data_IF_254185359082
#
_entry.id   IF_254185359082
#
_cell.length_a   1.000
_cell.length_b   1.000
_cell.length_c   1.000
_cell.angle_alpha   90.00
_cell.angle_beta   90.00
_cell.angle_gamma   90.00
#
_symmetry.space_group_name_H-M   'P 1'
#
loop_
_entity.id
_entity.type
_entity.pdbx_description
1 polymer ?
#
# COMPACT_ATOMS: atom_id res chain seq x y z
N UNK A 1 -26.76 20.96 -5.81
CA UNK A 1 -25.68 20.17 -5.91
C UNK A 1 -24.76 21.03 -4.72
N UNK A 2 -24.59 22.61 -5.23
CA UNK A 2 -23.51 23.14 -4.58
C UNK A 2 -23.65 22.86 -3.53
N UNK A 3 -24.74 23.09 -2.19
CA UNK A 3 -24.72 23.18 -0.82
C UNK A 3 -24.64 21.83 -0.38
N UNK A 4 -24.69 20.63 -0.81
CA UNK A 4 -23.98 19.26 -0.89
C UNK A 4 -22.87 19.32 -0.46
N UNK A 5 -21.87 19.73 -1.73
CA UNK A 5 -20.75 19.57 -1.78
C UNK A 5 -20.05 20.40 -0.48
N UNK A 6 -20.65 21.69 -0.06
CA UNK A 6 -20.46 22.67 1.05
C UNK A 6 -20.45 21.56 2.35
N UNK A 7 -21.91 20.75 2.59
CA UNK A 7 -21.87 19.93 3.06
C UNK A 7 -20.71 18.96 3.71
N UNK A 8 -20.33 18.68 2.56
CA UNK A 8 -19.45 17.11 2.56
C UNK A 8 -17.97 17.44 2.43
N UNK A 9 -17.32 18.56 1.91
CA UNK A 9 -16.48 19.13 2.43
C UNK A 9 -16.37 19.80 3.92
N UNK A 10 -17.13 20.21 4.38
CA UNK A 10 -17.43 20.86 5.94
C UNK A 10 -17.41 19.75 6.66
N UNK A 11 -18.21 18.47 6.81
CA UNK A 11 -18.28 16.87 7.53
C UNK A 11 -16.63 16.88 7.14
N UNK A 12 -16.02 16.74 5.97
CA UNK A 12 -14.70 16.08 6.30
C UNK A 12 -13.49 16.85 6.76
N UNK A 13 -13.37 18.16 6.68
CA UNK A 13 -13.06 19.06 8.17
C UNK A 13 -13.14 18.59 9.37
N UNK A 14 -14.05 18.22 9.75
CA UNK A 14 -14.63 17.78 11.09
C UNK A 14 -14.00 16.70 11.73
N UNK A 15 -14.13 15.58 10.74
CA UNK A 15 -13.27 14.08 10.97
C UNK A 15 -11.87 14.41 11.10
N UNK A 16 -11.21 15.22 9.88
CA UNK A 16 -9.91 15.55 9.92
C UNK A 16 -9.47 15.49 11.00
N UNK A 17 -9.71 16.76 11.48
CA UNK A 17 -9.21 17.75 12.24
C UNK A 17 -9.22 16.43 14.15
N UNK A 18 -10.00 16.23 13.95
CA UNK A 18 -10.25 15.26 15.29
C UNK A 18 -9.18 14.20 14.76
N UNK A 19 -8.93 13.32 13.87
CA UNK A 19 -7.47 12.84 13.32
C UNK A 19 -6.84 13.20 14.09
N UNK A 20 -6.04 13.91 13.42
CA UNK A 20 -5.07 14.89 13.54
C UNK A 20 -4.53 15.35 14.84
N UNK A 21 -5.40 15.50 15.53
CA UNK A 21 -5.35 15.77 17.20
C UNK A 21 -5.03 14.60 18.05
N UNK A 22 -5.73 13.16 17.75
CA UNK A 22 -5.52 11.77 18.30
C UNK A 22 -4.02 11.88 17.87
N UNK A 23 -4.04 11.46 16.57
CA UNK A 23 -2.47 11.04 16.04
C UNK A 23 -1.52 11.58 16.67
N UNK A 24 -1.30 13.15 16.67
CA UNK A 24 -0.52 13.94 17.97
C UNK A 24 -0.68 13.98 19.23
N UNK A 25 -1.93 13.42 19.66
CA UNK A 25 -1.00 13.05 21.08
C UNK A 25 -0.79 11.49 20.98
N UNK A 26 -0.84 10.42 20.16
CA UNK A 26 -0.30 9.22 20.31
C UNK A 26 1.37 9.30 20.18
N UNK A 27 1.87 10.38 19.40
CA UNK A 27 3.44 10.96 19.19
C UNK A 27 3.98 11.55 20.55
N UNK A 28 2.95 12.54 21.21
CA UNK A 28 3.68 12.70 22.10
C UNK A 28 3.75 11.95 23.13
N UNK A 29 2.87 10.78 23.69
CA UNK A 29 3.31 9.58 24.47
C UNK A 29 4.61 8.92 23.73
N UNK A 30 4.64 8.82 22.37
CA UNK A 30 6.29 7.81 22.19
C UNK A 30 6.89 9.08 22.76
N UNK A 31 7.20 10.15 21.92
CA UNK A 31 8.17 11.12 22.78
C UNK A 31 8.76 10.72 24.21
N UNK A 32 7.44 11.22 25.09
CA UNK A 32 7.70 10.76 26.11
C UNK A 32 8.10 9.47 26.59
N UNK A 33 8.24 8.67 26.02
CA UNK A 33 8.70 6.99 25.96
C UNK A 33 7.67 6.13 26.94
N UNK A 34 6.44 6.92 27.06
CA UNK A 34 5.08 5.73 27.05
C UNK A 34 4.48 5.10 25.86
N UNK A 35 5.08 4.42 25.64
CA UNK A 35 4.97 3.33 24.62
C UNK A 35 3.93 2.68 24.51
N UNK A 36 3.60 2.34 25.72
CA UNK A 36 2.24 1.73 26.04
C UNK A 36 0.64 1.92 25.57
N UNK A 37 1.14 3.47 26.46
CA UNK A 37 -0.65 4.30 25.94
C UNK A 37 -0.27 4.78 24.43
N UNK A 38 0.94 5.23 23.59
CA UNK A 38 0.84 5.71 22.50
C UNK A 38 0.16 4.30 21.58
N UNK A 39 0.94 3.18 22.23
CA UNK A 39 0.30 1.65 21.24
C UNK A 39 -1.49 1.78 21.79
N UNK A 40 -2.40 2.28 22.31
CA UNK A 40 -3.30 2.09 22.54
C UNK A 40 -4.12 3.31 22.11
N UNK A 41 -3.85 4.07 22.04
CA UNK A 41 -4.29 5.26 21.32
C UNK A 41 -4.09 5.07 19.20
N UNK A 42 -2.48 4.60 18.98
CA UNK A 42 -2.67 4.16 17.61
C UNK A 42 -3.84 3.17 17.22
N UNK A 43 -3.74 1.73 18.19
CA UNK A 43 -4.75 0.70 17.88
C UNK A 43 -5.95 1.19 17.53
N UNK A 44 -6.85 2.00 18.75
CA UNK A 44 -7.98 2.96 18.80
C UNK A 44 -7.94 3.60 17.16
N UNK A 45 -7.40 4.34 16.99
CA UNK A 45 -7.11 4.64 15.64
C UNK A 45 -7.43 4.00 14.60
N UNK A 46 -6.58 2.32 14.77
CA UNK A 46 -7.09 1.46 13.50
C UNK A 46 -8.40 1.19 13.32
N UNK A 47 -8.75 1.16 14.94
CA UNK A 47 -10.13 0.49 15.17
C UNK A 47 -11.30 1.32 14.71
N UNK A 48 -10.95 2.42 14.60
CA UNK A 48 -12.10 3.25 13.44
C UNK A 48 -12.23 3.08 11.70
N UNK A 49 -11.15 2.54 11.75
CA UNK A 49 -11.00 2.16 10.17
C UNK A 49 -9.81 3.12 9.36
N UNK A 50 -9.18 4.01 10.42
CA UNK A 50 -7.93 4.67 9.82
C UNK A 50 -6.67 4.12 9.61
N UNK A 51 -6.09 4.06 8.36
CA UNK A 51 -5.01 3.60 7.92
C UNK A 51 -4.31 4.53 7.13
N UNK A 52 -2.63 4.52 7.80
CA UNK A 52 -1.74 5.15 6.99
C UNK A 52 -0.34 4.78 7.45
N UNK A 53 0.46 5.18 6.19
CA UNK A 53 1.88 4.14 6.43
C UNK A 53 2.91 4.87 7.61
N UNK A 54 2.29 6.37 7.88
CA UNK A 54 2.95 6.91 9.17
C UNK A 54 2.22 6.46 10.59
N UNK A 55 0.90 6.00 10.38
CA UNK A 55 0.48 5.55 11.07
C UNK A 55 1.17 3.77 11.62
N UNK A 56 1.14 3.06 11.09
CA UNK A 56 1.42 1.68 11.03
C UNK A 56 2.89 1.74 11.15
N UNK A 57 4.06 2.99 11.00
CA UNK A 57 5.23 3.16 11.53
C UNK A 57 6.00 3.17 12.52
N UNK A 58 4.86 4.41 13.22
CA UNK A 58 4.86 4.82 14.48
C UNK A 58 4.56 3.82 15.73
N UNK A 59 3.50 2.94 15.45
CA UNK A 59 2.99 1.82 16.14
C UNK A 59 3.88 0.74 16.13
N UNK A 60 4.83 0.58 14.75
CA UNK A 60 5.65 -0.36 14.62
C UNK A 60 7.10 -0.13 15.73
N UNK A 61 7.04 0.95 15.67
CA UNK A 61 8.32 1.97 16.58
C UNK A 61 7.93 1.45 17.70
N UNK A 62 6.63 2.04 18.51
CA UNK A 62 6.46 1.52 19.85
C UNK A 62 6.63 0.22 19.94
N UNK A 63 6.06 -0.79 19.55
CA UNK A 63 6.27 -2.71 19.48
C UNK A 63 7.50 -2.66 19.84
N UNK A 64 7.89 -2.24 18.86
CA UNK A 64 9.80 -2.24 18.56
C UNK A 64 10.86 -2.01 20.23
N UNK A 65 9.89 -1.02 20.54
CA UNK A 65 10.69 -0.41 21.80
C UNK A 65 10.30 -1.39 23.24
N UNK A 66 9.01 -1.69 22.71
CA UNK A 66 8.19 -2.73 24.14
C UNK A 66 8.42 -4.03 23.80
N UNK A 67 9.74 -4.05 22.89
CA UNK A 67 10.41 -5.96 22.80
C UNK A 67 8.98 -6.71 22.31
N UNK A 68 7.94 -5.95 21.78
CA UNK A 68 7.18 -6.98 20.94
C UNK A 68 7.30 -7.06 19.12
N UNK A 69 8.79 -7.95 18.97
CA UNK A 69 8.71 -7.77 17.95
C UNK A 69 7.92 -8.35 16.53
N UNK A 70 7.13 -9.66 17.02
CA UNK A 70 5.93 -9.84 15.85
C UNK A 70 5.58 -8.65 15.58
N UNK A 71 4.55 -8.03 16.53
CA UNK A 71 3.89 -7.36 16.21
C UNK A 71 4.71 -6.09 15.35
N UNK A 72 5.69 -5.45 15.90
CA UNK A 72 6.40 -4.64 14.97
C UNK A 72 6.49 -5.01 13.69
N UNK A 73 7.53 -5.93 13.08
CA UNK A 73 7.08 -6.59 12.27
C UNK A 73 5.98 -6.32 11.53
N UNK A 74 4.80 -6.48 11.81
CA UNK A 74 3.63 -6.82 11.38
C UNK A 74 2.88 -5.60 10.98
N UNK A 75 3.26 -4.43 11.93
CA UNK A 75 3.29 -3.20 12.01
C UNK A 75 3.92 -2.23 10.18
N UNK A 76 5.11 -2.54 10.24
CA UNK A 76 6.13 -2.10 9.85
C UNK A 76 5.53 -2.86 7.96
N UNK A 77 5.32 -4.34 7.97
CA UNK A 77 4.54 -4.33 6.69
C UNK A 77 3.45 -3.84 6.15
N UNK A 78 2.88 -3.81 7.15
CA UNK A 78 1.27 -3.21 6.53
C UNK A 78 1.54 -1.24 6.46
N UNK A 79 2.83 -0.85 6.93
CA UNK A 79 3.34 0.03 6.43
C UNK A 79 3.68 0.06 5.32
N UNK A 80 4.44 -0.56 4.85
CA UNK A 80 5.40 -0.96 3.50
C UNK A 80 4.12 -0.94 2.39
N UNK A 81 2.96 -1.58 2.70
CA UNK A 81 1.82 -1.99 2.11
C UNK A 81 1.35 -0.36 1.09
N UNK A 82 1.24 0.50 2.05
CA UNK A 82 0.97 1.68 1.50
C UNK A 82 2.00 2.22 1.27
N UNK A 83 3.08 2.39 1.52
CA UNK A 83 4.15 3.48 1.07
C UNK A 83 5.59 2.41 1.06
N UNK A 84 5.66 1.51 -0.41
CA UNK A 84 6.20 0.50 -0.55
C UNK A 84 7.94 0.92 -0.78
N UNK A 85 7.99 2.04 -0.99
CA UNK A 85 9.53 2.58 -1.00
C UNK A 85 9.77 3.57 -0.08
N UNK A 86 9.60 3.60 0.90
CA UNK A 86 10.17 4.08 2.26
C UNK A 86 11.43 3.45 2.95
N UNK A 87 12.44 4.16 2.95
CA UNK A 87 13.45 4.03 3.24
C UNK A 87 13.84 3.63 4.91
N UNK A 88 13.59 4.52 5.21
CA UNK A 88 13.41 4.04 7.23
C UNK A 88 12.50 2.90 7.35
N UNK A 89 11.35 2.86 6.81
CA UNK A 89 10.42 2.00 6.89
C UNK A 89 11.21 0.22 6.48
N UNK A 90 11.75 0.67 5.52
CA UNK A 90 13.02 -1.14 4.93
C UNK A 90 13.64 -0.98 5.86
N UNK A 91 14.75 -0.41 6.28
CA UNK A 91 15.62 -0.19 7.41
C UNK A 91 14.84 -1.01 8.85
N UNK A 92 13.83 -0.25 9.17
CA UNK A 92 13.57 -0.33 10.51
C UNK A 92 12.87 -1.94 10.17
N UNK A 93 12.21 -2.37 9.96
CA UNK A 93 11.69 -3.68 8.96
C UNK A 93 12.92 -4.56 9.23
N UNK A 94 13.99 -4.45 8.47
CA UNK A 94 14.79 -5.34 8.46
C UNK A 94 15.70 -5.34 9.92
N UNK A 95 15.78 -4.58 10.59
CA UNK A 95 16.33 -4.74 12.07
C UNK A 95 15.21 -5.55 13.04
N UNK A 96 13.71 -5.23 13.07
CA UNK A 96 13.30 -6.06 13.69
C UNK A 96 12.91 -7.42 13.38
N UNK A 97 13.32 -7.76 11.96
CA UNK A 97 12.94 -9.38 11.59
C UNK A 97 14.56 -9.50 11.81
N UNK A 98 15.72 -9.20 11.83
CA UNK A 98 16.93 -9.52 12.33
C UNK A 98 16.47 -10.06 14.31
N UNK A 99 15.81 -9.52 14.95
CA UNK A 99 15.78 -9.51 16.39
C UNK A 99 14.84 -11.05 16.45
N UNK A 100 14.61 -11.66 15.35
CA UNK A 100 13.36 -12.80 15.00
C UNK A 100 13.84 -13.83 15.88
N UNK A 101 13.74 -14.58 17.01
CA UNK A 101 14.67 -15.74 17.23
C UNK A 101 14.05 -17.21 16.47
N UNK A 102 12.85 -17.46 16.43
CA UNK A 102 12.29 -18.59 15.91
C UNK A 102 11.65 -18.31 13.97
N UNK A 103 12.61 -18.51 13.19
CA UNK A 103 12.69 -18.04 11.94
C UNK A 103 12.01 -19.29 11.11
N UNK A 104 10.99 -19.22 10.90
CA UNK A 104 10.20 -20.56 9.95
C UNK A 104 11.10 -20.15 8.57
N UNK A 105 11.69 -21.50 8.09
CA UNK A 105 12.10 -21.36 6.95
C UNK A 105 11.50 -21.85 5.84
N UNK A 106 10.88 -21.52 5.54
CA UNK A 106 9.95 -21.58 4.15
C UNK A 106 10.63 -22.35 2.96
N UNK A 107 10.34 -22.97 2.52
CA UNK A 107 10.99 -23.74 0.80
C UNK A 107 10.65 -22.40 0.31
N UNK A 108 12.26 -22.42 -0.71
CA UNK A 108 12.49 -21.65 -1.72
C UNK A 108 11.32 -21.71 -2.55
N UNK A 109 10.49 -20.37 -2.80
CA UNK A 109 9.86 -20.02 -3.88
C UNK A 109 10.43 -20.13 -5.50
N UNK A 110 9.41 -20.29 -5.82
CA UNK A 110 10.04 -20.75 -7.60
C UNK A 110 10.48 -19.38 -7.85
N UNK A 111 11.55 -19.12 -8.43
CA UNK A 111 12.32 -18.12 -9.08
C UNK A 111 11.09 -17.05 -9.76
N UNK A 112 10.38 -17.21 -10.29
CA UNK A 112 9.21 -16.50 -11.51
C UNK A 112 8.56 -15.61 -10.27
N UNK A 113 7.96 -16.51 -9.03
CA UNK A 113 6.85 -16.13 -8.15
C UNK A 113 7.57 -14.71 -7.11
N UNK A 114 9.12 -15.32 -7.07
CA UNK A 114 10.00 -14.84 -6.10
C UNK A 114 10.47 -13.19 -6.99
N UNK A 115 10.78 -13.08 -8.31
CA UNK A 115 10.42 -12.05 -9.57
C UNK A 115 9.11 -11.04 -9.06
N UNK A 116 8.05 -11.60 -9.59
CA UNK A 116 7.18 -11.08 -9.37
C UNK A 116 6.27 -10.77 -8.20
N UNK A 117 7.05 -11.28 -7.05
CA UNK A 117 6.66 -10.25 -5.51
C UNK A 117 7.38 -9.56 -5.36
N UNK A 118 8.72 -9.26 -6.23
CA UNK A 118 9.34 -8.36 -6.11
C UNK A 118 8.88 -6.98 -7.15
N UNK A 119 8.53 -7.64 -8.07
CA UNK A 119 7.90 -6.16 -8.58
C UNK A 119 6.32 -5.83 -8.44
N UNK A 120 5.63 -6.84 -8.19
CA UNK A 120 4.57 -6.14 -7.32
C UNK A 120 4.62 -5.67 -5.96
N UNK A 121 5.10 -5.61 -5.31
CA UNK A 121 5.80 -5.09 -4.31
C UNK A 121 6.19 -3.43 -4.19
N UNK A 122 7.05 -3.33 -5.35
CA UNK A 122 7.28 -1.87 -5.60
C UNK A 122 6.30 -0.41 -5.73
N UNK A 123 4.53 -1.02 -5.96
CA UNK A 123 3.98 -0.24 -6.14
C UNK A 123 2.82 -0.67 -5.58
N UNK A 124 2.14 0.39 -4.83
CA UNK A 124 1.07 0.95 -4.33
C UNK A 124 -0.18 0.35 -5.00
N UNK A 125 -1.40 -0.06 -4.10
CA UNK A 125 -2.46 -0.38 -4.95
C UNK A 125 -3.25 0.77 -5.96
N UNK A 126 -2.92 2.03 -5.42
CA UNK A 126 -3.13 3.43 -6.65
C UNK A 126 -2.83 2.85 -7.42
N UNK A 127 -1.30 3.05 -7.80
CA UNK A 127 -0.21 2.91 -9.00
C UNK A 127 -1.14 1.79 -9.66
N UNK A 128 -1.24 0.76 -9.10
CA UNK A 128 -1.37 -0.63 -9.91
C UNK A 128 -3.12 -0.27 -10.13
N UNK A 129 -3.76 0.22 -10.25
CA UNK A 129 -5.14 0.74 -10.37
C UNK A 129 -4.90 2.01 -11.46
N UNK A 130 -3.85 2.68 -11.12
CA UNK A 130 -3.89 3.39 -12.54
C UNK A 130 -2.95 2.74 -13.46
N UNK A 131 -2.10 2.27 -14.01
CA UNK A 131 -1.55 0.98 -14.36
C UNK A 131 -2.49 0.24 -15.28
N UNK A 132 -3.37 -0.61 -14.52
CA UNK A 132 -4.73 -1.22 -15.43
C UNK A 132 -5.38 -0.54 -15.86
N UNK A 133 -5.97 0.41 -15.66
CA UNK A 133 -6.82 1.33 -16.07
C UNK A 133 -5.96 1.78 -17.63
N UNK A 134 -5.01 2.85 -17.45
CA UNK A 134 -4.20 3.14 -18.53
C UNK A 134 -4.06 1.60 -19.25
N UNK A 135 -3.93 0.64 -18.98
CA UNK A 135 -3.94 -0.48 -19.84
C UNK A 135 -5.14 -0.71 -20.93
N UNK A 136 -5.91 -1.10 -19.63
CA UNK A 136 -7.70 -0.94 -20.19
C UNK A 136 -7.88 0.00 -21.09
N UNK A 137 -7.94 0.82 -21.04
CA UNK A 137 -7.96 2.66 -22.24
C UNK A 137 -7.11 1.64 -23.31
N UNK A 138 -5.80 1.47 -23.37
CA UNK A 138 -4.92 1.28 -24.45
C UNK A 138 -5.88 0.07 -25.21
N UNK A 139 -6.21 -0.99 -24.45
CA UNK A 139 -6.53 -2.15 -25.15
C UNK A 139 -8.05 -2.22 -25.66
N UNK A 140 -8.74 -0.91 -25.18
CA UNK A 140 -10.43 -0.37 -25.79
C UNK A 140 -10.21 0.54 -26.86
N UNK A 141 -9.65 0.78 -26.88
CA UNK A 141 -8.94 1.86 -28.24
C UNK A 141 -8.10 1.04 -29.38
N UNK A 142 -7.54 0.05 -29.26
CA UNK A 142 -7.19 -0.83 -30.04
C UNK A 142 -7.98 -1.58 -30.75
N UNK A 143 -8.77 -2.64 -29.88
CA UNK A 143 -10.16 -2.97 -30.01
C UNK A 143 -10.99 -2.27 -31.40
N UNK A 144 -11.30 -1.04 -30.78
CA UNK A 144 -12.06 0.17 -31.56
C UNK A 144 -11.46 0.32 -32.92
N UNK A 145 -9.90 0.49 -33.04
CA UNK A 145 -9.45 0.70 -34.53
C UNK A 145 -9.28 -0.55 -35.12
N UNK A 146 -9.32 -1.73 -34.19
CA UNK A 146 -9.21 -2.94 -35.30
C UNK A 146 -10.66 -3.13 -36.07
N UNK A 147 -11.76 -3.03 -34.96
CA UNK A 147 -13.55 -3.26 -35.66
C UNK A 147 -13.65 -1.90 -36.33
N UNK A 148 -13.24 -0.94 -36.67
CA UNK A 148 -13.60 0.21 -37.94
C UNK A 148 -12.42 -0.21 -38.92
N UNK A 149 -11.69 -0.83 -39.04
CA UNK A 149 -10.55 -1.29 -40.34
C UNK A 149 -9.68 0.13 -40.55
N UNK A 150 -9.31 0.82 -39.28
CA UNK A 150 -8.49 1.90 -40.08
C UNK A 150 -6.97 1.56 -39.54
N UNK A 151 -6.98 0.40 -39.11
CA UNK A 151 -5.32 0.17 -40.03
C UNK A 151 -5.27 -1.05 -40.27
N UNK A 152 -4.92 -1.52 -41.53
CA UNK A 152 -5.07 -2.49 -42.39
C UNK A 152 -3.46 -3.25 -42.36
N UNK A 153 -3.05 -3.03 -41.47
CA UNK A 153 -1.57 -3.64 -40.88
C UNK A 153 -1.75 -4.51 -40.27
N UNK A 154 -1.54 -5.69 -40.47
CA UNK A 154 -1.51 -7.01 -39.85
C UNK A 154 -0.44 -7.23 -38.54
N UNK A 155 0.67 -6.53 -38.64
CA UNK A 155 1.59 -6.20 -37.36
C UNK A 155 0.96 -5.94 -36.34
N UNK A 156 0.46 -4.54 -37.00
CA UNK A 156 0.17 -3.93 -35.33
C UNK A 156 -1.01 -4.47 -34.80
N UNK A 157 -1.95 -5.03 -35.66
CA UNK A 157 -3.19 -5.81 -35.12
C UNK A 157 -2.39 -6.94 -34.11
N UNK A 158 -1.44 -7.78 -34.51
CA UNK A 158 -0.69 -8.67 -33.39
C UNK A 158 -0.22 -8.35 -32.32
N UNK A 159 0.97 -7.22 -32.46
CA UNK A 159 1.14 -6.62 -31.60
C UNK A 159 0.46 -6.62 -30.49
N UNK A 160 -0.79 -5.54 -30.82
CA UNK A 160 -1.95 -5.41 -29.94
C UNK A 160 -2.69 -6.45 -29.26
N UNK A 161 -2.77 -7.57 -29.58
CA UNK A 161 -3.34 -8.93 -29.51
C UNK A 161 -3.05 -9.17 -28.13
N UNK A 162 -0.95 -8.92 -29.17
CA UNK A 162 0.02 -9.85 -27.42
C UNK A 162 -0.17 -8.88 -26.50
N UNK A 163 0.06 -7.33 -26.10
CA UNK A 163 -0.47 -6.69 -25.53
C UNK A 163 -1.61 -7.10 -24.55
N UNK A 164 -2.80 -7.17 -25.03
CA UNK A 164 -3.94 -7.60 -24.21
C UNK A 164 -3.97 -8.67 -23.60
N UNK A 165 -3.32 -10.00 -24.16
CA UNK A 165 -2.91 -11.17 -23.60
C UNK A 165 -1.62 -10.88 -22.23
N UNK A 166 -1.03 -10.11 -22.40
CA UNK A 166 0.25 -9.99 -21.40
C UNK A 166 -0.23 -8.76 -19.82
N UNK A 167 -1.65 -8.39 -20.35
CA UNK A 167 -2.12 -7.28 -19.20
C UNK A 167 -2.99 -8.38 -18.60
N UNK A 168 -3.87 -9.12 -19.04
CA UNK A 168 -4.41 -10.25 -18.29
C UNK A 168 -4.04 -11.20 -17.59
N UNK A 169 -2.72 -11.70 -18.31
CA UNK A 169 -1.80 -12.59 -17.16
C UNK A 169 -1.52 -11.85 -16.05
N UNK A 170 -1.05 -10.34 -16.03
CA UNK A 170 -0.31 -9.65 -14.73
C UNK A 170 -1.60 -9.21 -14.13
N UNK A 171 -3.32 -9.18 -14.44
CA UNK A 171 -3.80 -9.25 -13.62
C UNK A 171 -4.65 -10.27 -12.80
N UNK A 172 -4.57 -11.32 -13.26
CA UNK A 172 -4.63 -12.45 -12.62
C UNK A 172 -3.91 -13.27 -11.49
#
# INVERSE_FOLDING_TARGET
>A
MRILIILISLFSNIFSKDFDQIFTEANNFYNGSRYLESIQIYESILSEGWESSNLYFNLGNCYFRQNQIGQSVWAYKKALIIDPRNKDLIKNLSIAEARIKDRVILPDEFYFVKIYGKFKSKFTLKEWLVIGGVIGLLTATSFLISEFRLINNLKILRLVKILILLTVIIHV
#
